data_IF_509558971252
#
_entry.id   IF_509558971252
#
_cell.length_a   1.000
_cell.length_b   1.000
_cell.length_c   1.000
_cell.angle_alpha   90.00
_cell.angle_beta   90.00
_cell.angle_gamma   90.00
#
_symmetry.space_group_name_H-M   'P 1'
#
loop_
_entity.id
_entity.type
_entity.pdbx_description
1 polymer ?
#
# COMPACT_ATOMS: atom_id res chain seq x y z
N UNK A 1 -5.33 -19.82 -34.53
CA UNK A 1 -5.80 -19.78 -33.31
C UNK A 1 -5.53 -20.71 -32.28
N UNK A 2 -5.03 -20.29 -31.78
CA UNK A 2 -4.54 -20.91 -30.00
C UNK A 2 -3.93 -19.84 -29.37
N UNK A 3 -4.81 -19.36 -28.27
CA UNK A 3 -4.42 -18.60 -27.67
C UNK A 3 -4.71 -19.98 -26.40
N UNK A 4 -3.46 -20.10 -25.73
CA UNK A 4 -2.77 -21.11 -24.90
C UNK A 4 -3.41 -19.71 -23.27
N UNK A 5 -4.48 -20.25 -22.76
CA UNK A 5 -5.00 -19.07 -21.44
C UNK A 5 -3.58 -19.97 -20.63
N UNK A 6 -3.23 -19.17 -19.97
CA UNK A 6 -1.81 -19.51 -19.00
C UNK A 6 -3.19 -19.41 -18.00
N UNK A 7 -3.56 -20.40 -17.40
CA UNK A 7 -4.63 -20.86 -16.20
C UNK A 7 -3.41 -20.33 -14.88
N UNK A 8 -3.57 -19.16 -14.50
CA UNK A 8 -2.90 -18.80 -13.14
C UNK A 8 -3.44 -19.79 -12.38
N UNK A 9 -2.40 -20.79 -12.05
CA UNK A 9 -2.89 -21.74 -11.24
C UNK A 9 -3.70 -21.33 -9.65
N UNK A 10 -4.66 -21.71 -9.67
CA UNK A 10 -5.65 -21.98 -8.24
C UNK A 10 -5.46 -22.59 -7.24
N UNK A 11 -4.44 -22.73 -6.95
CA UNK A 11 -3.61 -23.45 -5.60
C UNK A 11 -2.51 -22.64 -5.06
N UNK A 12 -1.83 -23.19 -4.13
CA UNK A 12 -0.86 -22.34 -3.61
C UNK A 12 0.78 -23.17 -3.67
N UNK A 13 1.53 -22.77 -4.68
CA UNK A 13 2.60 -23.58 -5.03
C UNK A 13 3.15 -24.33 -4.03
N UNK A 14 3.75 -24.65 -3.63
CA UNK A 14 4.12 -25.56 -2.05
C UNK A 14 5.87 -25.06 -1.93
N UNK A 15 6.22 -24.71 -2.98
CA UNK A 15 7.85 -24.71 -3.73
C UNK A 15 8.40 -23.54 -4.58
N UNK A 16 8.26 -22.50 -3.88
CA UNK A 16 9.48 -21.48 -4.15
C UNK A 16 9.43 -20.96 -5.84
N UNK A 17 8.25 -21.12 -6.26
CA UNK A 17 8.11 -20.86 -7.60
C UNK A 17 7.95 -19.74 -7.82
N UNK A 18 8.68 -18.72 -9.21
CA UNK A 18 8.63 -17.86 -9.42
C UNK A 18 7.67 -17.75 -11.26
N UNK A 19 6.54 -17.35 -10.77
CA UNK A 19 5.64 -17.25 -11.86
C UNK A 19 5.47 -16.09 -12.60
N UNK A 20 5.92 -15.68 -13.73
CA UNK A 20 6.18 -14.57 -14.57
C UNK A 20 4.10 -14.59 -15.69
N UNK A 21 3.72 -13.43 -15.32
CA UNK A 21 2.60 -13.01 -16.04
C UNK A 21 3.01 -12.71 -17.12
N UNK A 22 2.92 -13.66 -18.38
CA UNK A 22 3.58 -12.94 -19.80
C UNK A 22 2.81 -11.81 -20.27
N UNK A 23 3.35 -10.86 -21.14
CA UNK A 23 2.41 -10.69 -22.27
C UNK A 23 1.12 -10.74 -22.58
N UNK A 24 0.42 -10.32 -22.56
CA UNK A 24 -1.54 -10.73 -23.01
C UNK A 24 -1.44 -12.22 -21.61
N UNK A 25 -1.20 -11.97 -20.92
CA UNK A 25 -1.41 -13.18 -19.91
C UNK A 25 -2.56 -11.90 -18.42
N UNK A 26 -3.89 -12.13 -19.23
CA UNK A 26 -4.64 -11.08 -18.37
C UNK A 26 -5.63 -12.27 -17.54
N UNK A 27 -5.34 -12.14 -15.88
CA UNK A 27 -6.06 -12.65 -14.99
C UNK A 27 -7.03 -11.96 -14.98
N UNK A 28 -8.29 -12.60 -16.21
CA UNK A 28 -9.35 -12.36 -16.18
C UNK A 28 -10.47 -13.10 -14.77
N UNK A 29 -9.58 -13.36 -13.89
CA UNK A 29 -10.13 -13.84 -12.65
C UNK A 29 -10.80 -12.78 -11.81
N UNK A 30 -11.77 -13.00 -11.05
CA UNK A 30 -12.03 -11.60 -10.25
C UNK A 30 -11.22 -11.43 -8.85
N UNK A 31 -9.93 -12.01 -8.58
CA UNK A 31 -9.20 -12.48 -8.12
C UNK A 31 -7.94 -12.96 -8.28
N UNK A 32 -6.53 -12.48 -8.16
CA UNK A 32 -5.11 -13.40 -7.92
C UNK A 32 -4.96 -13.20 -6.74
N UNK A 33 -4.62 -14.26 -6.13
CA UNK A 33 -4.04 -15.16 -4.81
C UNK A 33 -3.01 -15.43 -5.33
N UNK A 34 -2.03 -15.07 -4.03
CA UNK A 34 -0.18 -15.41 -3.87
C UNK A 34 -0.22 -15.72 -2.42
N UNK A 35 0.26 -17.32 -2.73
CA UNK A 35 0.46 -18.31 -1.56
C UNK A 35 1.93 -18.31 -1.10
N UNK A 36 2.26 -18.71 0.08
CA UNK A 36 3.16 -18.63 0.68
C UNK A 36 4.51 -19.59 0.09
N UNK A 37 5.83 -18.94 -0.28
CA UNK A 37 6.55 -19.20 -0.83
C UNK A 37 6.44 -19.09 -2.45
N UNK A 38 5.30 -18.54 -3.10
CA UNK A 38 5.73 -18.18 -4.38
C UNK A 38 5.56 -16.88 -4.99
N UNK A 39 6.42 -16.60 -5.60
CA UNK A 39 6.74 -15.38 -6.38
C UNK A 39 5.94 -14.96 -7.14
N UNK A 40 5.16 -13.85 -7.27
CA UNK A 40 4.91 -13.72 -8.88
C UNK A 40 4.88 -12.32 -9.29
N UNK A 41 5.53 -12.48 -10.87
CA UNK A 41 6.19 -11.19 -11.40
C UNK A 41 5.18 -10.60 -12.81
N UNK A 42 4.77 -9.44 -12.58
CA UNK A 42 3.75 -8.86 -13.46
C UNK A 42 5.06 -8.53 -14.78
N UNK A 43 4.55 -8.99 -15.67
CA UNK A 43 5.02 -8.92 -16.99
C UNK A 43 4.99 -7.64 -17.96
N UNK A 44 3.94 -7.09 -17.42
CA UNK A 44 2.82 -5.90 -18.39
C UNK A 44 2.14 -5.36 -17.33
N UNK A 45 1.80 -4.25 -17.67
CA UNK A 45 0.36 -3.42 -17.39
C UNK A 45 -0.54 -4.07 -16.86
N UNK A 46 -0.96 -5.09 -17.99
CA UNK A 46 -1.95 -5.68 -18.21
C UNK A 46 -2.24 -7.26 -16.60
N UNK A 47 -1.19 -7.06 -16.13
CA UNK A 47 -0.78 -8.61 -14.88
C UNK A 47 -2.33 -8.24 -13.60
N UNK A 48 -1.80 -7.14 -13.30
CA UNK A 48 -3.17 -6.83 -12.55
C UNK A 48 -4.36 -5.70 -12.94
N UNK A 49 -5.22 -5.82 -12.92
CA UNK A 49 -6.29 -4.33 -13.12
C UNK A 49 -7.19 -4.46 -12.23
N UNK A 50 -7.83 -2.93 -12.35
CA UNK A 50 -8.62 -2.00 -11.27
C UNK A 50 -10.11 -3.25 -11.48
N UNK A 51 -10.22 -4.14 -11.83
CA UNK A 51 -11.31 -4.66 -11.59
C UNK A 51 -10.90 -6.10 -10.68
N UNK A 52 -9.69 -6.46 -10.66
CA UNK A 52 -9.18 -7.52 -9.59
C UNK A 52 -8.92 -7.39 -8.66
N UNK A 53 -9.10 -8.29 -7.44
CA UNK A 53 -8.62 -8.23 -6.60
C UNK A 53 -7.43 -8.98 -6.14
N UNK A 54 -6.17 -8.32 -5.32
CA UNK A 54 -5.21 -8.90 -5.11
C UNK A 54 -5.32 -9.24 -3.49
N UNK A 55 -4.85 -10.78 -3.26
CA UNK A 55 -5.12 -11.76 -2.09
C UNK A 55 -3.60 -12.25 -1.70
N UNK A 56 -3.20 -11.50 -1.16
CA UNK A 56 -1.90 -12.24 -0.88
C UNK A 56 -2.00 -12.67 0.80
N UNK A 57 -1.10 -14.23 0.55
CA UNK A 57 -1.33 -15.24 1.54
C UNK A 57 -0.07 -15.84 1.87
N UNK A 58 1.08 -14.46 1.99
CA UNK A 58 2.32 -14.62 2.42
C UNK A 58 3.40 -15.37 1.52
N UNK A 59 3.10 -15.40 -0.04
CA UNK A 59 3.95 -14.94 -0.98
C UNK A 59 4.55 -13.53 -1.56
N UNK A 60 5.02 -13.26 -2.75
CA UNK A 60 5.54 -12.08 -3.06
C UNK A 60 4.95 -11.99 -4.24
N UNK A 61 4.16 -10.65 -4.27
CA UNK A 61 4.33 -9.44 -5.49
C UNK A 61 4.99 -8.66 -6.11
N UNK A 62 5.57 -8.69 -7.56
CA UNK A 62 6.52 -7.88 -8.02
C UNK A 62 5.60 -6.92 -8.93
N UNK A 63 5.73 -6.07 -8.75
CA UNK A 63 5.65 -4.92 -10.01
C UNK A 63 6.14 -4.98 -11.13
N UNK A 64 7.96 -5.30 -11.03
CA UNK A 64 9.04 -5.02 -11.98
C UNK A 64 9.29 -3.70 -12.94
N UNK A 65 8.94 -2.65 -11.97
CA UNK A 65 9.03 -1.24 -12.89
C UNK A 65 7.65 -1.09 -13.26
N UNK A 66 6.36 -1.80 -13.14
CA UNK A 66 4.89 -1.74 -13.98
C UNK A 66 4.26 -0.84 -13.47
N UNK A 67 3.53 0.55 -13.54
CA UNK A 67 2.52 0.81 -12.60
C UNK A 67 1.15 -0.16 -12.81
N UNK A 68 0.69 -0.85 -11.68
CA UNK A 68 -0.89 -1.75 -11.73
C UNK A 68 -1.70 -0.96 -10.92
N UNK A 69 -2.68 -1.63 -11.29
CA UNK A 69 -4.12 -1.18 -10.26
C UNK A 69 -4.57 -2.44 -9.73
N UNK A 70 -5.16 -2.09 -8.58
CA UNK A 70 -6.37 -3.33 -7.96
C UNK A 70 -7.62 -2.93 -7.11
N UNK A 71 -9.01 -3.11 -7.66
CA UNK A 71 -10.09 -3.04 -7.00
C UNK A 71 -10.07 -3.49 -5.85
N UNK A 72 -9.19 -4.59 -4.86
CA UNK A 72 -9.03 -4.41 -3.68
C UNK A 72 -7.81 -5.19 -3.35
N UNK A 73 -7.38 -5.13 -1.59
CA UNK A 73 -6.12 -5.85 -1.27
C UNK A 73 -6.55 -6.57 0.06
N UNK A 74 -6.16 -7.60 0.01
CA UNK A 74 -6.69 -8.45 1.06
C UNK A 74 -5.07 -9.47 1.30
N UNK A 75 -5.38 -9.55 2.64
CA UNK A 75 -3.94 -10.55 3.36
C UNK A 75 -3.39 -10.20 4.34
N UNK A 76 -3.33 -11.49 5.31
CA UNK A 76 -2.67 -10.68 6.72
C UNK A 76 -1.26 -10.99 6.80
N UNK A 77 -0.50 -11.79 5.65
CA UNK A 77 0.80 -11.51 4.99
C UNK A 77 1.41 -11.62 3.56
N UNK A 78 2.68 -11.23 3.28
CA UNK A 78 2.90 -11.25 2.22
C UNK A 78 3.73 -10.17 1.92
N UNK A 79 4.30 -10.10 0.97
CA UNK A 79 5.32 -8.99 0.78
C UNK A 79 4.54 -8.56 -0.98
N UNK A 80 4.98 -7.38 -1.26
CA UNK A 80 4.38 -6.32 -2.47
C UNK A 80 5.30 -5.60 -2.81
N UNK A 81 5.93 -6.05 -3.66
CA UNK A 81 7.54 -5.33 -3.88
C UNK A 81 7.06 -4.33 -5.17
N UNK A 82 8.42 -3.39 -5.54
CA UNK A 82 8.16 -3.11 -7.03
C UNK A 82 9.39 -4.32 -7.55
N UNK A 83 10.50 -4.02 -6.74
CA UNK A 83 11.57 -5.71 -7.27
C UNK A 83 12.48 -5.41 -8.40
N UNK A 84 12.14 -4.23 -8.84
CA UNK A 84 13.44 -3.50 -10.19
C UNK A 84 14.42 -2.47 -9.80
N UNK A 85 15.56 -2.99 -10.49
CA UNK A 85 16.24 -1.66 -10.13
C UNK A 85 16.38 -0.52 -10.25
N UNK A 86 15.97 -0.51 -11.43
CA UNK A 86 15.82 1.26 -12.37
C UNK A 86 14.54 1.75 -12.46
N UNK A 87 13.44 1.33 -12.45
CA UNK A 87 12.21 1.90 -12.94
C UNK A 87 11.38 1.63 -11.51
N UNK A 88 11.02 3.19 -10.87
CA UNK A 88 9.45 3.29 -9.76
C UNK A 88 8.65 2.89 -10.53
N UNK A 89 7.58 2.10 -9.30
CA UNK A 89 6.48 1.40 -9.69
C UNK A 89 5.40 1.96 -8.83
N UNK A 90 3.96 1.92 -9.23
CA UNK A 90 3.51 2.35 -8.47
C UNK A 90 1.79 1.06 -8.43
N UNK A 91 1.65 0.67 -6.92
CA UNK A 91 0.48 0.05 -6.97
C UNK A 91 -0.80 0.78 -6.64
N UNK A 92 -1.83 1.28 -7.43
CA UNK A 92 -3.34 1.65 -7.43
C UNK A 92 -3.93 0.93 -6.70
N UNK A 93 -4.38 1.50 -5.46
CA UNK A 93 -5.67 0.72 -4.84
C UNK A 93 -6.95 1.20 -4.93
N UNK A 94 -7.70 1.19 -5.57
CA UNK A 94 -9.35 1.85 -6.31
C UNK A 94 -10.40 1.26 -5.71
N UNK A 95 -10.28 1.54 -4.51
CA UNK A 95 -11.55 0.66 -3.17
C UNK A 95 -13.00 1.51 -3.27
N UNK A 96 -13.94 1.33 -3.92
CA UNK A 96 -14.79 2.01 -4.19
C UNK A 96 -16.46 1.13 -3.31
N UNK A 97 -16.20 0.21 -2.60
CA UNK A 97 -17.24 -0.36 -1.85
C UNK A 97 -17.07 -1.26 -0.67
N UNK A 98 -16.69 -0.88 0.97
CA UNK A 98 -16.25 -1.95 1.50
C UNK A 98 -14.96 -1.35 1.67
N UNK A 99 -14.56 -1.51 2.87
CA UNK A 99 -13.08 -1.32 3.63
C UNK A 99 -12.04 -2.54 3.62
N UNK A 100 -10.76 -2.28 3.38
CA UNK A 100 -9.90 -3.88 3.07
C UNK A 100 -8.72 -3.64 4.10
N UNK A 101 -8.27 -4.42 4.74
CA UNK A 101 -6.71 -4.41 5.01
C UNK A 101 -6.22 -5.05 4.61
N UNK A 102 -4.66 -4.68 4.92
CA UNK A 102 -3.53 -5.58 4.19
C UNK A 102 -2.57 -5.67 5.28
N UNK A 103 -2.27 -6.79 5.93
CA UNK A 103 -1.38 -6.53 6.83
C UNK A 103 0.11 -7.02 6.22
N UNK A 104 0.30 -7.31 4.86
CA UNK A 104 1.18 -7.47 4.57
C UNK A 104 2.33 -6.36 4.35
N UNK A 105 3.27 -6.69 3.76
CA UNK A 105 4.52 -5.31 3.60
C UNK A 105 4.52 -5.25 2.10
N UNK A 106 5.06 -3.80 2.46
CA UNK A 106 5.49 -3.10 0.35
C UNK A 106 6.55 -2.75 0.77
N UNK A 107 7.54 -3.25 0.03
CA UNK A 107 9.05 -2.95 -0.28
C UNK A 107 9.48 -2.40 -1.32
N UNK A 108 10.41 -1.84 -1.47
CA UNK A 108 10.86 -1.37 -2.71
C UNK A 108 11.48 -2.83 -3.47
N UNK A 109 11.79 -3.34 -2.85
CA UNK A 109 12.79 -4.67 -3.47
C UNK A 109 14.26 -4.74 -4.34
N UNK A 110 14.42 -3.40 -4.68
CA UNK A 110 15.45 -3.02 -5.85
C UNK A 110 16.45 -1.51 -5.39
N UNK A 111 16.55 -1.03 -6.05
CA UNK A 111 16.94 0.24 -5.70
C UNK A 111 15.86 1.27 -6.11
N UNK A 112 15.00 0.83 -7.16
CA UNK A 112 13.71 1.45 -7.56
C UNK A 112 12.24 1.50 -6.38
N UNK A 113 12.31 2.95 -6.60
CA UNK A 113 11.11 2.92 -5.30
C UNK A 113 9.93 2.28 -5.86
N UNK A 114 9.60 1.95 -5.06
CA UNK A 114 7.94 1.65 -5.29
C UNK A 114 7.27 2.74 -4.46
N UNK A 115 5.89 2.56 -5.06
CA UNK A 115 5.20 3.67 -5.00
C UNK A 115 3.27 3.45 -4.30
N UNK A 116 2.55 3.92 -3.42
CA UNK A 116 1.38 3.56 -3.49
C UNK A 116 0.03 5.00 -3.77
N UNK A 117 -0.96 4.27 -4.90
CA UNK A 117 -2.01 5.30 -5.09
C UNK A 117 -3.34 4.36 -4.19
N UNK A 118 -3.69 5.47 -3.32
CA UNK A 118 -5.40 5.25 -2.47
C UNK A 118 -6.40 5.79 -3.34
N UNK A 119 -7.09 5.33 -3.77
CA UNK A 119 -8.12 6.11 -4.83
C UNK A 119 -9.44 5.11 -4.38
N UNK A 120 -10.73 5.73 -5.30
CA UNK A 120 -12.13 5.36 -4.32
C UNK A 120 -12.72 5.63 -2.94
N UNK A 121 -13.76 5.33 -2.93
CA UNK A 121 -14.60 5.76 -1.52
C UNK A 121 -14.02 5.33 -0.40
N UNK A 122 -13.98 4.04 -0.42
CA UNK A 122 -13.96 3.05 0.93
C UNK A 122 -12.14 3.76 1.31
N UNK A 123 -12.10 2.83 2.77
CA UNK A 123 -10.95 2.74 3.27
C UNK A 123 -9.84 1.51 2.75
N UNK A 124 -8.49 1.92 2.89
CA UNK A 124 -7.53 0.85 2.76
C UNK A 124 -7.21 1.27 4.48
N UNK A 125 -6.67 0.11 5.05
CA UNK A 125 -6.27 -0.28 6.25
C UNK A 125 -4.75 -0.91 5.83
N UNK A 126 -3.75 -0.28 6.75
CA UNK A 126 -1.88 -0.66 6.12
C UNK A 126 -1.98 -1.56 7.55
N UNK A 127 -1.42 -2.46 8.22
CA UNK A 127 -0.96 -2.99 9.79
C UNK A 127 0.34 -3.39 9.29
N UNK A 128 0.64 -3.79 8.25
CA UNK A 128 1.97 -4.14 7.97
C UNK A 128 3.09 -3.23 8.03
N UNK A 129 4.27 -3.38 8.23
CA UNK A 129 5.63 -2.36 8.78
C UNK A 129 6.40 -2.68 7.51
N UNK A 130 5.87 -1.68 6.66
CA UNK A 130 6.13 -1.09 5.30
C UNK A 130 7.93 -0.67 5.53
N UNK A 131 8.30 -0.57 4.27
CA UNK A 131 9.74 0.20 3.74
C UNK A 131 10.50 0.79 2.40
N UNK A 132 9.10 0.61 2.54
CA UNK A 132 9.17 1.25 0.83
C UNK A 132 9.30 2.64 0.73
N UNK A 133 10.42 3.43 0.07
CA UNK A 133 10.65 4.62 0.02
C UNK A 133 9.78 5.44 -1.33
N UNK A 134 8.95 5.54 -1.79
CA UNK A 134 8.36 5.73 -2.48
C UNK A 134 7.03 6.62 -2.19
N UNK A 135 6.67 7.19 -3.03
CA UNK A 135 5.41 8.77 -2.73
C UNK A 135 4.26 7.55 -2.47
N UNK A 136 3.64 7.89 -1.33
CA UNK A 136 2.54 7.31 -1.20
C UNK A 136 1.15 8.48 -1.61
N UNK A 137 0.15 8.31 -2.10
CA UNK A 137 -0.94 9.36 -2.69
C UNK A 137 -2.01 8.34 -2.37
N UNK A 138 -2.94 9.97 -1.55
CA UNK A 138 -4.25 9.56 -0.93
C UNK A 138 -5.00 10.34 -1.86
N UNK A 139 -5.87 9.82 -2.67
CA UNK A 139 -6.26 10.65 -4.01
C UNK A 139 -7.76 10.52 -3.61
N UNK A 140 -8.55 9.48 -2.99
CA UNK A 140 -10.24 9.46 -2.60
C UNK A 140 -9.69 8.49 -1.36
N UNK A 141 -10.80 8.33 -0.31
CA UNK A 141 -11.87 7.78 0.93
C UNK A 141 -10.47 7.71 1.85
N UNK A 142 -10.00 6.87 2.52
CA UNK A 142 -9.33 7.15 3.27
C UNK A 142 -8.05 5.99 3.50
N UNK A 143 -6.79 6.60 3.76
CA UNK A 143 -5.53 5.44 4.01
C UNK A 143 -5.50 5.37 5.38
N UNK A 144 -5.96 4.42 6.07
CA UNK A 144 -5.36 3.99 7.66
C UNK A 144 -4.21 3.44 7.73
N UNK A 145 -3.50 3.79 8.54
CA UNK A 145 -2.31 2.96 9.20
C UNK A 145 -2.18 2.87 10.58
N UNK A 146 -1.78 1.34 10.72
CA UNK A 146 -2.51 0.21 11.91
C UNK A 146 -3.94 0.50 11.86
N UNK A 147 -4.70 -0.30 12.96
CA UNK A 147 -5.52 -0.66 13.77
C UNK A 147 -6.14 -0.32 14.78
N UNK A 148 -5.94 0.47 15.61
CA UNK A 148 -5.82 -0.04 17.11
C UNK A 148 -4.58 -1.22 17.27
N UNK A 149 -3.44 -1.51 16.87
CA UNK A 149 -2.21 -2.36 16.58
C UNK A 149 -1.47 -1.68 17.31
N UNK A 150 -0.10 -2.63 17.46
CA UNK A 150 1.42 -2.35 18.00
C UNK A 150 2.08 -2.01 16.39
N UNK A 151 1.61 -2.55 15.54
CA UNK A 151 1.74 -2.33 13.68
C UNK A 151 1.42 -1.02 13.12
N UNK A 152 1.93 -1.41 11.80
CA UNK A 152 1.84 -0.55 10.78
C UNK A 152 2.35 0.67 10.84
N UNK A 153 3.15 0.82 9.86
CA UNK A 153 4.14 2.13 9.33
C UNK A 153 4.35 2.00 8.02
N UNK A 154 4.33 3.66 7.20
CA UNK A 154 5.06 3.86 6.22
C UNK A 154 6.12 4.26 6.57
N UNK A 155 7.08 4.69 5.18
CA UNK A 155 8.10 5.71 5.32
C UNK A 155 8.37 6.65 4.23
N UNK A 156 8.31 6.40 3.15
CA UNK A 156 7.78 7.39 2.10
C UNK A 156 7.22 8.69 2.78
N UNK A 157 7.38 9.58 1.75
CA UNK A 157 6.73 10.68 2.06
C UNK A 157 4.91 10.63 1.41
N UNK A 158 3.84 11.25 2.29
CA UNK A 158 2.78 11.59 1.79
C UNK A 158 1.92 12.46 1.04
N UNK A 159 1.21 11.91 -0.14
CA UNK A 159 0.39 13.21 -0.86
C UNK A 159 -0.96 12.77 -0.60
N UNK A 160 -1.61 13.34 0.47
CA UNK A 160 -2.47 13.32 1.23
C UNK A 160 -4.10 14.25 0.83
N UNK A 161 -4.78 13.66 -0.35
CA UNK A 161 -5.56 14.94 -0.86
C UNK A 161 -6.97 14.39 -0.83
N UNK A 162 -6.99 13.61 0.61
CA UNK A 162 -8.41 13.35 1.42
C UNK A 162 -8.60 12.42 2.36
N UNK A 163 -8.46 12.04 2.96
CA UNK A 163 -8.11 11.65 4.70
C UNK A 163 -7.22 10.48 4.78
N UNK A 164 -6.10 10.71 5.42
CA UNK A 164 -5.08 9.84 6.69
C UNK A 164 -4.94 9.75 7.66
N UNK A 165 -5.30 8.53 8.31
CA UNK A 165 -5.43 8.22 9.26
C UNK A 165 -4.54 7.41 10.26
N UNK A 166 -3.42 7.94 11.11
CA UNK A 166 -2.57 7.26 12.10
C UNK A 166 -3.51 6.34 13.43
N UNK A 167 -3.80 5.14 13.54
CA UNK A 167 -4.71 4.63 14.10
C UNK A 167 -3.39 3.35 14.88
N UNK A 168 -1.90 3.78 15.27
CA UNK A 168 -1.09 2.77 15.99
C UNK A 168 -1.48 3.01 17.35
N UNK A 169 -1.64 1.64 18.09
CA UNK A 169 -1.56 1.74 19.28
C UNK A 169 -0.26 1.64 20.54
N UNK A 170 0.96 1.73 19.52
CA UNK A 170 2.26 1.73 20.11
C UNK A 170 3.14 3.03 19.81
N UNK A 171 4.35 3.62 20.20
CA UNK A 171 4.61 4.57 19.96
C UNK A 171 5.27 4.55 18.62
N UNK A 172 4.91 5.70 17.50
CA UNK A 172 5.43 5.60 16.15
C UNK A 172 6.42 7.10 16.06
N UNK A 173 7.22 6.98 15.60
CA UNK A 173 7.98 8.24 14.46
C UNK A 173 7.39 8.23 12.79
N UNK A 174 6.81 8.94 12.22
CA UNK A 174 6.54 9.30 10.46
C UNK A 174 7.73 10.82 10.54
N UNK A 175 8.68 10.47 9.46
CA UNK A 175 9.50 10.87 9.45
C UNK A 175 9.14 11.74 7.70
N UNK A 176 8.48 11.11 7.08
CA UNK A 176 8.28 11.42 5.64
C UNK A 176 7.01 12.88 5.84
N UNK A 177 7.24 13.64 5.34
CA UNK A 177 6.38 14.94 4.82
C UNK A 177 5.24 14.76 4.38
N UNK A 178 4.60 14.70 4.88
CA UNK A 178 2.68 15.09 4.42
C UNK A 178 2.47 15.98 3.72
N UNK A 179 1.96 16.07 2.78
CA UNK A 179 1.63 17.41 1.95
C UNK A 179 0.05 17.26 0.96
N UNK A 180 -0.79 17.99 0.38
CA UNK A 180 -1.45 18.21 -0.40
C UNK A 180 -2.62 19.01 0.35
N UNK A 181 -3.84 18.27 -0.22
CA UNK A 181 -4.91 19.60 0.43
C UNK A 181 -5.98 18.57 1.33
N UNK A 182 -5.58 17.43 1.91
CA UNK A 182 -6.26 16.28 2.73
C UNK A 182 -6.56 16.51 4.27
N UNK A 183 -6.79 15.49 5.22
CA UNK A 183 -7.08 16.46 6.35
C UNK A 183 -6.22 14.84 7.04
N UNK A 184 -5.60 15.14 8.18
CA UNK A 184 -4.84 13.95 8.54
C UNK A 184 -5.21 13.63 10.52
N UNK A 185 -5.59 12.80 10.61
CA UNK A 185 -6.61 12.22 11.98
C UNK A 185 -5.37 11.19 12.43
N UNK A 186 -5.21 11.69 14.27
CA UNK A 186 -4.80 10.95 14.94
C UNK A 186 -5.71 10.09 15.73
N UNK A 187 -6.12 8.71 15.47
CA UNK A 187 -6.77 8.05 16.41
C UNK A 187 -6.65 6.98 17.08
N UNK A 188 -4.96 6.35 17.22
CA UNK A 188 -4.72 5.37 18.24
C UNK A 188 -4.15 5.92 19.05
N UNK A 189 -4.31 5.26 20.36
CA UNK A 189 -4.37 5.11 21.75
C UNK A 189 -2.26 5.32 21.71
N UNK A 190 -1.86 5.37 20.75
CA UNK A 190 -0.04 5.64 21.24
C UNK A 190 0.22 7.02 20.84
N UNK A 191 1.89 7.35 20.77
CA UNK A 191 2.28 8.23 20.42
C UNK A 191 2.74 8.16 19.09
N UNK A 192 2.04 9.38 18.54
CA UNK A 192 2.60 9.95 16.85
C UNK A 192 3.79 10.90 16.90
N UNK A 193 4.79 10.84 16.61
CA UNK A 193 6.13 11.59 16.44
C UNK A 193 5.89 12.31 15.23
N UNK A 194 5.70 13.23 14.18
CA UNK A 194 5.74 13.84 13.05
C UNK A 194 7.25 14.70 13.25
N UNK A 195 8.05 13.99 12.66
CA UNK A 195 9.30 14.74 12.40
C UNK A 195 9.41 15.57 10.51
N UNK A 196 8.76 15.38 10.14
CA UNK A 196 8.87 15.59 8.66
C UNK A 196 8.35 17.31 8.84
N UNK A 197 8.76 18.25 7.60
CA UNK A 197 8.35 19.66 7.80
C UNK A 197 7.15 19.62 6.86
N UNK A 198 6.15 19.30 7.36
CA UNK A 198 4.70 18.99 6.82
C UNK A 198 4.12 20.19 6.25
N UNK A 199 3.26 20.12 4.76
CA UNK A 199 3.20 21.52 4.26
C UNK A 199 1.30 20.70 3.69
N UNK A 200 0.73 19.79 4.58
CA UNK A 200 -0.99 19.24 3.84
C UNK A 200 -1.96 21.03 4.56
N UNK A 201 -2.62 21.14 3.86
CA UNK A 201 -3.00 22.34 4.11
C UNK A 201 -4.38 21.86 4.83
N UNK A 202 -5.39 20.88 5.12
CA UNK A 202 -6.64 20.68 5.50
C UNK A 202 -6.25 19.96 7.16
N UNK A 203 -7.29 20.22 8.02
CA UNK A 203 -7.28 19.92 9.23
C UNK A 203 -6.81 18.74 9.96
N UNK A 204 -6.01 18.66 11.43
CA UNK A 204 -5.67 17.99 11.75
C UNK A 204 -6.64 18.06 12.90
N UNK A 205 -7.10 16.48 12.93
CA UNK A 205 -7.79 15.82 14.41
C UNK A 205 -7.12 14.90 14.87
N UNK A 206 -7.37 14.87 16.17
CA UNK A 206 -6.71 14.34 17.51
C UNK A 206 -8.04 13.72 18.22
N UNK A 207 -8.10 12.17 17.76
CA UNK A 207 -9.13 11.82 18.42
C UNK A 207 -8.53 10.67 19.78
N UNK A 208 -7.73 9.99 19.27
CA UNK A 208 -6.93 9.29 20.44
C UNK A 208 -5.34 9.68 20.56
N UNK A 209 -5.09 9.32 21.75
CA UNK A 209 -2.93 9.16 22.27
C UNK A 209 -2.67 10.35 22.19
N UNK A 210 -1.43 10.65 21.75
CA UNK A 210 -1.02 12.06 21.65
C UNK A 210 0.30 12.12 20.46
N UNK A 211 0.13 13.42 20.01
CA UNK A 211 0.69 13.46 18.25
C UNK A 211 1.69 14.40 18.99
N UNK A 212 3.27 13.77 18.68
CA UNK A 212 4.12 15.12 19.30
C UNK A 212 4.53 15.77 17.77
N UNK A 213 5.33 16.92 17.47
CA UNK A 213 5.25 17.52 16.47
C UNK A 213 7.46 17.92 16.75
N UNK A 214 8.05 17.17 15.98
CA UNK A 214 9.59 17.52 16.22
C UNK A 214 10.53 17.83 15.50
N UNK A 215 9.65 18.51 14.18
CA UNK A 215 9.70 19.36 13.35
C UNK A 215 10.16 20.48 13.54
N UNK A 216 10.88 21.42 12.94
CA UNK A 216 11.44 23.33 12.95
C UNK A 216 10.22 23.83 12.63
N UNK A 217 9.16 23.75 11.88
CA UNK A 217 7.91 23.73 11.23
C UNK A 217 6.71 23.30 11.35
N UNK A 218 6.92 22.29 12.15
CA UNK A 218 5.42 21.75 12.61
C UNK A 218 3.81 22.38 12.89
N UNK A 219 3.36 23.13 11.71
CA UNK A 219 1.94 23.42 11.86
C UNK A 219 0.98 22.75 11.78
N UNK A 220 0.42 22.35 12.90
CA UNK A 220 -1.18 21.75 12.64
C UNK A 220 -2.20 22.95 11.99
N UNK A 221 -2.69 22.43 11.34
CA UNK A 221 -4.12 23.23 10.49
C UNK A 221 -4.80 23.28 11.35
N UNK A 222 -5.73 23.72 12.07
CA UNK A 222 -6.94 23.62 13.36
C UNK A 222 -8.01 23.50 11.83
#
# INVERSE_FOLDING_TARGET
>A
MDCREVYAWSGSSPNGDTITLAPGSSTNIGQLRVGVGTTVVAGNTNALKTNMTLVMQGGTFKLNGLNLATSGLYGTSGNIQNGSDMTAATLTVQRNAGDVTYGGTFTDGGSAAFGLTKTGSSMLTLTGTNTYSGTTTVSAGTLRIGNGTTDGSIVGNIVDNATLVFNNASARTYAGVISGSGSVTKSGSGVLTITGANTYAGGTTISGGTMVLDAANGYLHP
#
